data_IF_813483480423
#
_entry.id   IF_813483480423
#
_cell.length_a   1.000
_cell.length_b   1.000
_cell.length_c   1.000
_cell.angle_alpha   90.00
_cell.angle_beta   90.00
_cell.angle_gamma   90.00
#
_symmetry.space_group_name_H-M   'P 1'
#
loop_
_entity.id
_entity.type
_entity.pdbx_description
1 polymer ?
#
# COMPACT_ATOMS: atom_id res chain seq x y z
N UNK A 1 -11.48 -22.39 15.05
CA UNK A 1 -11.44 -20.81 14.96
C UNK A 1 -10.08 -20.13 14.53
N UNK A 2 -10.25 -18.92 14.20
CA UNK A 2 -9.15 -18.26 13.94
C UNK A 2 -8.80 -16.82 14.69
N UNK A 3 -7.53 -16.53 14.59
CA UNK A 3 -7.33 -15.31 15.36
C UNK A 3 -6.56 -14.52 15.03
N UNK A 4 -7.44 -13.13 14.38
CA UNK A 4 -6.52 -12.11 13.97
C UNK A 4 -5.97 -10.96 14.76
N UNK A 5 -4.31 -10.72 14.28
CA UNK A 5 -3.67 -9.77 15.14
C UNK A 5 -3.69 -8.66 14.09
N UNK A 6 -3.83 -7.73 14.44
CA UNK A 6 -3.17 -5.97 13.93
C UNK A 6 -2.21 -5.48 15.36
N UNK A 7 -1.00 -5.31 14.58
CA UNK A 7 -0.06 -4.38 15.29
C UNK A 7 1.00 -4.48 14.81
N UNK A 8 1.54 -3.28 15.68
CA UNK A 8 3.00 -2.36 15.59
C UNK A 8 3.69 -3.23 15.31
N UNK A 9 5.13 -3.30 14.38
CA UNK A 9 6.05 -3.78 14.18
C UNK A 9 7.32 -3.37 15.14
N UNK A 10 7.45 -4.26 16.34
CA UNK A 10 8.92 -3.82 16.74
C UNK A 10 10.26 -2.84 15.87
N UNK A 11 10.19 -3.72 15.25
CA UNK A 11 11.44 -3.56 13.86
C UNK A 11 10.99 -2.34 12.81
N UNK A 12 10.00 -2.01 12.84
CA UNK A 12 8.90 -1.38 11.56
C UNK A 12 10.05 -0.09 11.00
N UNK A 13 9.95 0.07 9.61
CA UNK A 13 10.77 1.34 9.28
C UNK A 13 10.71 2.22 9.61
N UNK A 14 9.29 2.50 10.02
CA UNK A 14 8.98 4.26 10.17
C UNK A 14 9.76 4.25 11.83
N UNK A 15 10.41 3.24 12.63
CA UNK A 15 10.43 3.45 14.05
C UNK A 15 11.98 4.02 13.77
N UNK A 16 12.94 3.57 12.61
CA UNK A 16 13.87 3.53 12.52
C UNK A 16 14.29 4.70 11.66
N UNK A 17 13.08 5.67 11.28
CA UNK A 17 12.97 6.62 10.70
C UNK A 17 13.30 7.59 11.66
N UNK A 18 13.29 7.34 13.13
CA UNK A 18 13.08 8.44 14.31
C UNK A 18 11.21 8.79 14.82
N UNK A 19 10.41 8.01 13.89
CA UNK A 19 8.83 8.28 14.51
C UNK A 19 8.72 7.45 15.92
N UNK A 20 7.63 8.37 16.74
CA UNK A 20 7.47 7.89 17.99
C UNK A 20 6.75 6.88 18.32
N UNK A 21 7.01 5.90 19.06
CA UNK A 21 6.24 5.29 19.66
C UNK A 21 5.01 5.49 19.96
N UNK A 22 3.66 4.86 19.58
CA UNK A 22 2.12 5.46 19.59
C UNK A 22 1.59 5.68 20.76
N UNK A 23 2.44 4.92 22.19
CA UNK A 23 1.82 4.80 23.34
C UNK A 23 2.31 5.66 24.14
N UNK A 24 3.83 5.61 23.89
CA UNK A 24 4.83 6.88 24.60
C UNK A 24 5.29 7.90 23.94
N UNK A 25 4.87 8.39 23.00
CA UNK A 25 5.19 9.07 22.08
C UNK A 25 6.49 9.88 22.32
N UNK A 26 7.62 8.71 22.62
CA UNK A 26 8.63 8.81 22.32
C UNK A 26 9.87 7.96 21.06
N UNK A 27 10.58 8.45 20.26
CA UNK A 27 11.55 8.07 19.09
C UNK A 27 12.01 6.75 19.65
N UNK A 28 12.20 5.78 19.27
CA UNK A 28 13.37 4.22 19.17
C UNK A 28 13.28 4.00 20.42
N UNK A 29 12.03 3.90 21.44
CA UNK A 29 11.58 2.91 22.84
C UNK A 29 11.39 1.75 22.22
N UNK A 30 10.60 1.38 21.24
CA UNK A 30 10.57 -0.15 20.47
C UNK A 30 12.15 -0.47 20.35
N UNK A 31 12.78 0.12 19.60
CA UNK A 31 14.23 -0.57 18.80
C UNK A 31 14.99 -0.67 19.74
N UNK A 32 14.79 0.11 20.49
CA UNK A 32 15.62 -0.05 22.34
C UNK A 32 15.36 -1.07 23.12
N UNK A 33 14.42 -1.72 22.94
CA UNK A 33 13.68 -2.87 23.94
C UNK A 33 13.11 -2.40 24.96
N UNK A 34 12.22 -1.31 24.70
CA UNK A 34 11.68 -0.75 25.77
C UNK A 34 12.07 -1.18 27.46
N UNK A 35 13.60 -0.72 27.40
CA UNK A 35 14.18 -0.28 28.48
C UNK A 35 13.52 0.73 29.93
N UNK A 36 12.47 1.79 29.22
CA UNK A 36 12.63 2.97 30.21
C UNK A 36 11.38 2.64 30.57
N UNK A 37 10.38 1.50 30.11
CA UNK A 37 9.00 1.04 30.40
C UNK A 37 8.60 -0.58 30.20
N UNK A 38 7.65 -1.06 31.04
CA UNK A 38 6.92 -2.22 31.31
C UNK A 38 5.86 -2.38 30.84
N UNK A 39 5.29 -1.34 30.36
CA UNK A 39 3.43 -1.75 30.30
C UNK A 39 3.03 -1.72 28.73
N UNK A 40 4.08 -1.53 28.03
CA UNK A 40 3.53 -0.91 26.21
C UNK A 40 4.65 -1.99 25.67
N UNK A 41 4.32 -2.55 25.30
CA UNK A 41 5.54 -3.88 24.55
C UNK A 41 4.90 -4.00 23.20
N UNK A 42 5.35 -3.43 21.76
CA UNK A 42 5.35 -4.19 20.85
C UNK A 42 6.53 -5.23 20.44
N UNK A 43 6.18 -6.31 19.07
CA UNK A 43 7.01 -7.42 19.05
C UNK A 43 8.01 -7.73 17.45
N UNK A 44 8.99 -7.67 17.18
CA UNK A 44 9.36 -8.12 16.10
C UNK A 44 8.59 -9.01 15.32
N UNK A 45 8.72 -9.82 14.40
CA UNK A 45 7.82 -10.69 13.45
C UNK A 45 8.96 -11.83 14.37
N UNK A 46 10.06 -12.09 14.28
CA UNK A 46 10.43 -13.21 14.95
C UNK A 46 9.60 -13.79 16.51
N UNK A 47 9.80 -12.42 17.17
CA UNK A 47 9.57 -12.80 18.57
C UNK A 47 8.30 -13.14 18.91
N UNK A 48 6.64 -12.43 17.95
CA UNK A 48 5.90 -12.64 17.61
C UNK A 48 5.11 -13.92 17.23
N UNK A 49 5.94 -14.60 16.31
CA UNK A 49 5.99 -15.60 15.70
C UNK A 49 6.28 -16.75 16.83
N UNK A 50 7.08 -16.93 17.71
CA UNK A 50 7.48 -17.92 18.72
C UNK A 50 6.36 -17.79 19.71
N UNK A 51 5.98 -16.86 19.90
CA UNK A 51 5.24 -16.41 20.86
C UNK A 51 3.84 -16.99 20.74
N UNK A 52 2.98 -16.33 19.32
CA UNK A 52 2.04 -17.46 19.07
C UNK A 52 2.05 -18.85 18.59
N UNK A 53 3.05 -19.49 18.09
CA UNK A 53 3.78 -20.76 18.45
C UNK A 53 3.38 -21.52 19.54
N UNK A 54 4.12 -20.87 20.78
CA UNK A 54 4.13 -21.94 21.79
C UNK A 54 2.70 -21.15 22.25
N UNK A 55 1.35 -20.58 22.15
CA UNK A 55 0.58 -20.57 22.33
C UNK A 55 -0.66 -21.66 21.18
N UNK A 56 0.10 -22.19 20.58
CA UNK A 56 -0.18 -23.68 19.96
C UNK A 56 -0.78 -22.97 18.70
N UNK A 57 -0.75 -22.14 18.14
CA UNK A 57 -0.98 -21.50 16.76
C UNK A 57 0.02 -21.72 15.38
N UNK A 58 0.09 -22.52 14.95
CA UNK A 58 1.31 -23.11 14.66
C UNK A 58 1.13 -22.98 13.00
N UNK A 59 0.00 -22.77 12.66
CA UNK A 59 -0.34 -22.29 11.16
C UNK A 59 -0.85 -20.08 11.31
N UNK A 60 0.00 -19.62 10.96
CA UNK A 60 -0.15 -18.41 10.82
C UNK A 60 -0.03 -17.92 9.32
N UNK A 61 -0.48 -17.02 8.93
CA UNK A 61 -0.40 -16.28 7.66
C UNK A 61 -0.31 -14.55 7.77
N UNK A 62 0.61 -14.67 7.37
CA UNK A 62 1.55 -12.98 7.64
C UNK A 62 1.05 -11.70 6.46
N UNK A 63 0.74 -10.98 6.81
CA UNK A 63 0.42 -9.98 5.98
C UNK A 63 0.92 -8.32 6.46
N UNK A 64 1.42 -7.56 5.12
CA UNK A 64 2.02 -6.61 5.88
C UNK A 64 1.53 -4.80 5.31
N UNK A 65 0.27 -4.57 6.45
CA UNK A 65 -0.69 -3.37 5.82
C UNK A 65 0.73 -1.97 5.85
N UNK A 66 0.38 -1.21 5.05
CA UNK A 66 1.37 -0.12 5.31
C UNK A 66 -0.01 0.93 4.71
N UNK A 67 0.34 2.48 4.84
CA UNK A 67 1.27 2.91 5.46
C UNK A 67 1.76 2.19 7.24
N UNK A 68 0.24 1.81 7.91
CA UNK A 68 0.37 1.00 9.23
C UNK A 68 -1.06 0.34 8.93
N UNK A 69 -1.37 -0.35 9.85
CA UNK A 69 -2.38 -1.53 10.00
C UNK A 69 -4.02 -0.35 10.58
N UNK A 70 -3.70 0.67 11.04
CA UNK A 70 -4.93 1.42 11.46
C UNK A 70 -5.46 1.71 10.31
N UNK A 71 -4.93 2.51 9.31
CA UNK A 71 -6.01 2.58 8.13
C UNK A 71 -5.15 2.48 6.96
N UNK A 72 -4.87 0.73 6.46
CA UNK A 72 -4.13 0.68 5.35
C UNK A 72 -4.35 0.94 4.36
N UNK A 73 -3.68 1.47 3.34
CA UNK A 73 -4.30 1.43 1.36
C UNK A 73 -3.81 0.53 1.04
N UNK A 74 -2.87 -0.38 1.34
CA UNK A 74 -2.00 -1.35 0.59
C UNK A 74 -1.95 -2.53 1.63
N UNK A 75 -2.14 -3.70 1.53
CA UNK A 75 -1.84 -5.08 2.11
C UNK A 75 -0.95 -5.86 1.47
N UNK A 76 -0.29 -6.37 1.91
CA UNK A 76 1.13 -7.41 0.95
C UNK A 76 1.00 -8.39 2.03
N UNK A 77 0.84 -9.76 0.75
CA UNK A 77 1.03 -10.74 2.05
C UNK A 77 2.71 -11.41 1.60
N UNK A 78 2.74 -12.67 2.22
CA UNK A 78 4.29 -13.00 1.96
C UNK A 78 4.84 -13.10 0.52
N UNK A 79 3.81 -13.47 -0.58
CA UNK A 79 3.99 -14.07 -1.46
C UNK A 79 4.50 -12.80 -2.30
N UNK A 80 4.06 -11.45 -1.94
CA UNK A 80 4.77 -10.00 -2.51
C UNK A 80 6.07 -10.08 -2.53
N UNK A 81 7.18 -10.75 -1.53
CA UNK A 81 8.60 -10.67 -0.90
C UNK A 81 8.69 -11.45 -2.04
N UNK A 82 8.26 -12.79 -2.35
CA UNK A 82 8.50 -13.88 -3.32
C UNK A 82 9.30 -13.52 -4.13
N UNK A 83 8.47 -12.68 -5.11
CA UNK A 83 8.00 -12.06 -6.48
C UNK A 83 10.10 -11.88 -7.23
N UNK A 84 10.22 -12.15 -8.42
CA UNK A 84 11.52 -11.33 -8.89
C UNK A 84 11.62 -10.39 -8.89
N UNK A 85 10.68 -9.21 -9.15
CA UNK A 85 10.52 -7.80 -9.36
C UNK A 85 10.13 -7.66 -8.25
N UNK A 86 10.61 -8.09 -6.71
CA UNK A 86 9.94 -7.26 -5.66
C UNK A 86 9.96 -6.00 -5.45
N UNK A 87 11.08 -5.66 -5.49
CA UNK A 87 11.87 -4.20 -4.99
C UNK A 87 10.76 -3.03 -6.01
N UNK A 88 10.69 -3.41 -7.61
CA UNK A 88 9.62 -2.34 -8.56
C UNK A 88 7.87 -2.59 -8.31
N UNK A 89 7.63 -3.98 -7.97
CA UNK A 89 6.70 -4.51 -7.45
C UNK A 89 5.93 -3.68 -5.95
N UNK A 90 6.79 -3.83 -5.26
CA UNK A 90 6.22 -3.64 -3.81
C UNK A 90 6.05 -2.01 -3.93
N UNK A 91 7.02 -1.26 -4.26
CA UNK A 91 7.11 0.11 -4.67
C UNK A 91 6.52 0.70 -5.67
N UNK A 92 5.92 0.36 -6.50
CA UNK A 92 4.63 0.60 -7.51
C UNK A 92 3.47 0.17 -5.93
N UNK A 93 3.03 -0.63 -5.52
CA UNK A 93 1.72 -1.16 -4.58
C UNK A 93 2.03 -0.37 -3.46
N UNK A 94 3.11 0.02 -2.59
CA UNK A 94 2.92 0.65 -1.80
C UNK A 94 2.52 2.16 -1.88
N UNK A 95 3.98 2.91 -2.67
CA UNK A 95 4.22 4.06 -2.91
C UNK A 95 4.86 4.65 -1.57
N UNK A 96 4.12 5.30 -0.74
CA UNK A 96 4.73 6.01 0.53
C UNK A 96 4.77 5.31 1.31
N UNK A 97 5.56 4.26 1.66
CA UNK A 97 5.52 3.11 3.10
C UNK A 97 5.24 4.00 4.37
N UNK A 98 5.44 5.17 4.63
CA UNK A 98 5.58 5.58 5.77
C UNK A 98 4.48 7.23 6.02
N UNK A 99 3.47 7.02 6.40
CA UNK A 99 3.01 8.61 6.44
C UNK A 99 3.54 9.76 7.01
N UNK A 100 3.93 10.81 6.51
CA UNK A 100 4.65 12.12 6.56
C UNK A 100 3.64 12.76 7.68
N UNK A 101 2.58 12.12 8.26
CA UNK A 101 1.78 12.82 9.69
C UNK A 101 2.43 12.51 10.79
N UNK A 102 2.89 11.43 10.60
CA UNK A 102 3.20 10.60 11.55
C UNK A 102 4.47 11.34 12.38
N UNK A 103 4.20 10.87 13.99
CA UNK A 103 4.76 12.25 14.78
C UNK A 103 6.37 11.45 14.91
N UNK A 104 7.35 12.50 14.69
CA UNK A 104 9.05 12.10 15.28
C UNK A 104 9.56 11.82 13.91
N UNK A 105 8.81 11.42 13.05
CA UNK A 105 9.21 11.28 11.49
C UNK A 105 10.32 11.98 10.85
N UNK A 106 11.40 11.51 10.64
CA UNK A 106 13.07 12.85 10.05
C UNK A 106 12.23 13.04 8.87
N UNK A 107 12.38 14.62 9.06
CA UNK A 107 12.01 14.90 7.05
C UNK A 107 13.09 14.44 6.32
N UNK A 108 14.70 13.64 6.48
CA UNK A 108 15.47 14.06 5.53
C UNK A 108 16.29 12.78 4.49
N UNK A 109 14.90 12.05 4.70
CA UNK A 109 15.30 11.01 3.35
C UNK A 109 14.35 10.91 2.68
N UNK A 110 14.52 10.21 1.43
CA UNK A 110 13.78 9.82 0.50
C UNK A 110 13.02 8.11 1.00
N UNK A 111 11.67 8.22 1.54
CA UNK A 111 10.84 6.74 1.97
C UNK A 111 11.27 5.46 1.40
N UNK A 112 10.62 6.35 0.05
CA UNK A 112 10.97 4.84 -0.87
C UNK A 112 12.29 4.05 -1.42
N UNK A 113 13.19 5.33 -1.59
CA UNK A 113 14.20 4.55 -1.85
C UNK A 113 15.04 3.81 -0.89
N UNK A 114 14.46 4.54 0.56
CA UNK A 114 14.93 3.27 1.81
C UNK A 114 14.27 2.01 2.04
N UNK A 115 12.87 2.00 1.63
CA UNK A 115 12.17 0.91 1.61
C UNK A 115 12.39 -0.03 0.21
N UNK A 116 13.03 0.13 -0.78
CA UNK A 116 13.37 -0.17 -1.74
C UNK A 116 14.49 -1.08 -1.56
N UNK A 117 15.25 -0.18 -0.68
CA UNK A 117 16.55 -0.98 -0.16
C UNK A 117 16.50 -1.63 0.78
N UNK A 118 15.35 -1.72 1.80
CA UNK A 118 15.41 -2.65 2.65
C UNK A 118 14.51 -4.10 2.01
N UNK A 119 14.36 -3.71 1.11
CA UNK A 119 13.20 -5.07 0.12
C UNK A 119 14.68 -5.45 -0.41
N UNK A 120 15.52 -4.80 -1.20
CA UNK A 120 16.46 -5.29 -1.76
C UNK A 120 17.25 -6.65 -1.53
N UNK A 121 17.39 -5.70 -0.21
CA UNK A 121 18.48 -6.44 1.61
C UNK A 121 17.73 -7.59 2.00
N UNK A 122 16.10 -8.16 1.58
CA UNK A 122 15.53 -9.01 1.39
C UNK A 122 15.22 -8.97 3.44
N UNK A 123 15.26 -7.19 3.71
CA UNK A 123 14.33 -7.17 5.06
C UNK A 123 13.12 -6.93 4.99
N UNK A 124 12.41 -6.27 3.77
CA UNK A 124 11.50 -6.11 3.71
C UNK A 124 9.95 -6.51 4.33
N UNK A 125 9.58 -7.39 5.01
CA UNK A 125 9.23 -7.89 5.79
C UNK A 125 9.31 -7.78 7.61
N UNK A 126 10.46 -8.10 7.58
CA UNK A 126 10.98 -7.46 9.11
C UNK A 126 11.22 -6.57 9.31
N UNK A 127 11.05 -5.53 8.27
CA UNK A 127 11.11 -4.17 8.58
C UNK A 127 9.66 -3.57 8.16
N UNK A 128 8.92 -4.39 8.27
CA UNK A 128 7.59 -3.98 7.46
C UNK A 128 6.67 -3.22 9.10
N UNK A 129 5.94 -2.17 9.18
CA UNK A 129 5.59 -1.15 10.07
C UNK A 129 4.73 -1.69 11.21
N UNK A 130 4.20 -2.50 10.50
CA UNK A 130 2.71 -3.24 11.17
C UNK A 130 2.65 -4.75 10.40
N UNK A 131 1.91 -5.41 11.90
CA UNK A 131 1.81 -7.00 10.71
C UNK A 131 0.12 -7.24 10.91
N UNK A 132 -0.29 -8.10 9.91
CA UNK A 132 -1.65 -8.42 9.90
C UNK A 132 -1.60 -9.57 10.69
N UNK A 133 -1.60 -10.88 11.67
CA UNK A 133 -1.44 -11.94 11.36
C UNK A 133 -2.67 -12.84 11.74
N UNK A 134 -3.19 -13.78 10.48
CA UNK A 134 -4.40 -15.00 10.77
C UNK A 134 -3.60 -16.07 11.08
N UNK A 135 -4.02 -16.37 12.37
CA UNK A 135 -3.81 -17.69 13.24
C UNK A 135 -4.73 -18.63 13.51
N UNK A 136 -4.13 -19.63 13.58
CA UNK A 136 -5.26 -20.99 13.21
C UNK A 136 -4.40 -21.89 14.23
N UNK A 137 -5.16 -22.78 15.08
CA UNK A 137 -4.91 -23.48 15.71
C UNK A 137 -4.67 -24.85 15.03
N UNK A 138 -5.64 -25.56 14.01
CA UNK A 138 -5.49 -26.38 13.16
C UNK A 138 -5.37 -25.97 11.58
N UNK A 139 -4.49 -26.68 10.92
CA UNK A 139 -4.38 -26.55 9.59
C UNK A 139 -6.07 -26.85 8.46
N UNK A 140 -6.49 -26.55 8.90
CA UNK A 140 -8.21 -26.44 7.80
C UNK A 140 -7.76 -25.62 6.60
N UNK A 141 -8.63 -25.23 6.23
CA UNK A 141 -8.83 -24.42 4.62
C UNK A 141 -8.38 -23.04 4.88
N UNK A 142 -7.48 -22.62 4.12
CA UNK A 142 -7.08 -20.48 5.14
C UNK A 142 -8.54 -20.17 4.30
N UNK A 143 -8.20 -18.82 5.25
CA UNK A 143 -9.26 -18.04 5.34
C UNK A 143 -9.07 -17.24 4.59
N UNK A 144 -7.46 -16.66 4.40
CA UNK A 144 -6.83 -16.02 3.31
C UNK A 144 -7.02 -16.69 1.94
N UNK A 145 -6.71 -16.12 0.92
CA UNK A 145 -6.69 -16.18 -0.58
C UNK A 145 -5.54 -16.34 -1.04
N UNK A 146 -4.60 -17.87 -0.98
CA UNK A 146 -3.31 -17.85 -0.90
C UNK A 146 -2.79 -17.44 -2.70
N UNK A 147 -3.80 -17.10 -3.41
CA UNK A 147 -3.02 -16.50 -4.24
C UNK A 147 -3.13 -15.43 -4.75
N UNK A 148 -3.61 -14.38 -4.04
CA UNK A 148 -3.53 -13.28 -3.69
C UNK A 148 -2.23 -12.40 -3.24
N UNK A 149 -1.06 -11.47 -3.83
CA UNK A 149 0.02 -10.87 -3.66
C UNK A 149 0.04 -9.76 -2.88
N UNK A 150 -1.21 -9.17 -3.14
CA UNK A 150 -1.83 -7.83 -1.87
C UNK A 150 -2.75 -7.18 -2.58
N UNK A 151 -3.87 -6.30 -1.63
CA UNK A 151 -5.18 -5.50 -1.61
C UNK A 151 -4.55 -4.20 -1.52
N UNK A 152 -5.47 -3.77 -2.66
CA UNK A 152 -4.99 -2.20 -2.61
C UNK A 152 -6.46 -1.32 -1.91
N UNK A 153 -6.69 -0.59 -1.32
CA UNK A 153 -8.22 0.14 -1.01
C UNK A 153 -7.78 1.78 -1.20
N UNK A 154 -9.01 2.52 -1.93
CA UNK A 154 -9.14 3.89 -2.11
C UNK A 154 -9.94 4.53 -0.55
N UNK A 155 -9.22 4.65 0.03
CA UNK A 155 -9.71 4.69 1.18
C UNK A 155 -10.16 5.86 1.57
N UNK A 156 -9.49 7.36 0.84
CA UNK A 156 -10.36 8.51 1.09
C UNK A 156 -11.34 8.82 0.05
N UNK A 157 -12.29 8.05 -0.89
CA UNK A 157 -13.17 8.28 -1.54
C UNK A 157 -14.79 7.54 -1.02
N UNK A 158 -15.19 8.74 -1.45
CA UNK A 158 -16.55 8.43 -0.97
C UNK A 158 -17.24 6.81 -1.47
N UNK A 159 -18.20 6.61 -0.28
CA UNK A 159 -18.54 5.18 -0.11
C UNK A 159 -19.08 4.06 -1.17
N UNK A 160 -19.42 5.03 -2.13
CA UNK A 160 -19.99 4.41 -3.41
C UNK A 160 -18.95 4.52 -4.55
N UNK A 161 -17.81 4.98 -4.49
CA UNK A 161 -16.71 5.52 -5.27
C UNK A 161 -15.05 4.51 -4.75
N UNK A 162 -15.47 4.04 -2.86
CA UNK A 162 -14.74 2.74 -2.84
C UNK A 162 -14.09 1.53 -3.46
N UNK A 163 -13.39 1.35 -3.81
CA UNK A 163 -13.15 0.08 -4.59
C UNK A 163 -11.63 -0.56 -3.84
N UNK A 164 -11.49 -1.89 -3.91
CA UNK A 164 -10.81 -3.07 -3.49
C UNK A 164 -9.95 -3.66 -5.14
N UNK A 165 -8.44 -3.43 -5.29
CA UNK A 165 -7.49 -3.96 -5.84
C UNK A 165 -7.21 -5.15 -5.35
N UNK A 166 -7.31 -6.39 -6.13
CA UNK A 166 -6.03 -6.94 -5.35
C UNK A 166 -5.53 -7.34 -7.06
N UNK A 167 -3.85 -7.49 -6.47
CA UNK A 167 -3.22 -8.56 -7.66
C UNK A 167 -3.12 -10.00 -7.19
N UNK A 168 -2.96 -10.73 -7.94
CA UNK A 168 -3.51 -12.55 -7.44
C UNK A 168 -2.41 -13.25 -8.68
N UNK A 169 -1.71 -14.30 -8.00
CA UNK A 169 -0.51 -15.00 -8.91
C UNK A 169 -1.42 -16.72 -9.54
N UNK A 170 -2.23 -15.91 -10.66
CA UNK A 170 -2.64 -17.40 -11.55
C UNK A 170 -1.41 -18.36 -12.45
N UNK A 171 -1.16 -19.29 -12.12
CA UNK A 171 -0.57 -20.14 -13.27
C UNK A 171 0.87 -19.59 -13.53
N UNK A 172 1.06 -18.84 -12.92
CA UNK A 172 2.84 -18.12 -12.97
C UNK A 172 2.39 -16.59 -13.97
N UNK A 173 1.12 -16.07 -13.71
CA UNK A 173 0.51 -14.64 -13.85
C UNK A 173 -0.10 -14.00 -13.41
N UNK A 174 0.39 -12.80 -13.02
CA UNK A 174 0.01 -11.36 -12.43
C UNK A 174 -1.20 -10.70 -13.29
N UNK A 175 -2.76 -11.15 -12.09
CA UNK A 175 -3.71 -10.43 -12.57
C UNK A 175 -4.22 -9.58 -12.04
N UNK A 176 -4.84 -8.48 -12.18
CA UNK A 176 -5.10 -7.17 -11.35
C UNK A 176 -6.97 -7.41 -11.13
N UNK A 177 -7.39 -7.67 -10.40
CA UNK A 177 -8.98 -7.67 -9.97
C UNK A 177 -9.16 -6.27 -9.48
N UNK A 178 -10.66 -5.79 -9.75
CA UNK A 178 -11.28 -4.71 -9.43
C UNK A 178 -12.41 -4.82 -8.95
N UNK A 179 -13.00 -4.61 -7.86
CA UNK A 179 -14.26 -4.77 -7.15
C UNK A 179 -14.39 -3.71 -6.32
N UNK A 180 -15.92 -2.73 -6.38
CA UNK A 180 -16.21 -2.14 -5.41
C UNK A 180 -16.12 -2.59 -4.17
N UNK A 181 -15.43 -1.84 -2.93
CA UNK A 181 -15.44 -2.33 -1.49
C UNK A 181 -16.70 -2.85 -0.97
N UNK A 182 -18.05 -1.76 -0.73
CA UNK A 182 -19.29 -2.47 -0.74
C UNK A 182 -19.90 -2.94 -2.02
N UNK A 183 -21.08 -3.55 -1.29
CA UNK A 183 -22.08 -4.33 -2.12
C UNK A 183 -23.40 -3.42 -2.47
N UNK A 184 -24.02 -2.96 -3.51
CA UNK A 184 -25.68 -2.69 -3.45
C UNK A 184 -25.58 -1.15 -3.11
N UNK A 185 -24.10 -0.37 -3.56
CA UNK A 185 -24.61 1.02 -3.72
C UNK A 185 -25.21 1.39 -4.51
N UNK A 186 -26.37 2.54 -4.31
CA UNK A 186 -26.99 2.93 -5.05
C UNK A 186 -25.91 4.36 -6.29
N UNK A 187 -25.51 4.06 -7.27
CA UNK A 187 -25.13 5.20 -7.40
C UNK A 187 -26.18 6.51 -8.46
N UNK A 188 -26.20 7.34 -6.96
CA UNK A 188 -26.78 8.23 -8.12
C UNK A 188 -26.50 8.74 -9.48
N UNK A 189 -27.11 9.40 -10.39
CA UNK A 189 -26.58 10.03 -11.36
C UNK A 189 -25.55 11.31 -10.88
N UNK A 190 -24.20 11.57 -11.33
CA UNK A 190 -23.30 12.51 -11.16
C UNK A 190 -22.89 12.40 -12.38
N UNK A 191 -22.16 13.70 -12.07
CA UNK A 191 -21.01 14.22 -13.23
C UNK A 191 -19.46 12.87 -12.96
N UNK A 192 -19.75 12.66 -12.19
CA UNK A 192 -18.51 11.63 -11.73
C UNK A 192 -19.04 10.31 -12.11
N UNK A 193 -18.67 9.50 -12.71
CA UNK A 193 -18.75 8.27 -13.41
C UNK A 193 -17.79 6.92 -13.10
N UNK A 194 -17.64 6.21 -11.94
CA UNK A 194 -16.45 5.14 -11.97
C UNK A 194 -17.07 3.93 -11.67
N UNK A 195 -16.50 3.26 -13.39
CA UNK A 195 -16.37 2.44 -14.02
C UNK A 195 -15.70 0.93 -13.39
N UNK A 196 -16.66 0.31 -12.29
CA UNK A 196 -15.72 -0.30 -11.77
C UNK A 196 -16.39 -1.72 -11.88
N UNK A 197 -17.45 -2.01 -12.51
CA UNK A 197 -18.44 -2.89 -12.76
C UNK A 197 -18.07 -4.28 -13.81
N UNK A 198 -17.93 -5.37 -13.63
CA UNK A 198 -17.74 -6.65 -14.57
C UNK A 198 -16.26 -6.67 -15.39
N UNK A 199 -15.22 -6.07 -14.85
CA UNK A 199 -14.04 -6.12 -16.01
C UNK A 199 -13.74 -7.13 -15.49
N UNK A 200 -13.37 -8.41 -16.27
CA UNK A 200 -12.31 -9.24 -16.09
C UNK A 200 -11.55 -9.41 -15.44
N UNK A 201 -10.03 -10.07 -14.96
CA UNK A 201 -9.43 -10.05 -14.45
C UNK A 201 -8.15 -9.57 -15.65
N UNK A 202 -7.51 -8.76 -15.28
CA UNK A 202 -6.32 -8.04 -16.28
C UNK A 202 -5.13 -8.20 -15.91
N UNK A 203 -4.78 -8.89 -17.15
CA UNK A 203 -2.90 -9.12 -16.78
C UNK A 203 -2.30 -7.92 -16.26
N UNK A 204 -1.62 -8.00 -15.30
CA UNK A 204 -0.76 -7.35 -14.35
C UNK A 204 0.76 -6.93 -15.57
N UNK A 205 0.97 -5.89 -15.99
CA UNK A 205 2.10 -5.05 -16.41
C UNK A 205 3.20 -4.89 -15.28
N UNK A 206 4.18 -5.84 -15.74
CA UNK A 206 5.16 -5.48 -15.17
C UNK A 206 6.21 -4.78 -15.31
N UNK A 207 7.12 -4.30 -15.04
CA UNK A 207 8.14 -3.24 -15.10
C UNK A 207 8.12 -1.90 -14.03
N UNK A 208 8.99 -1.04 -14.23
CA UNK A 208 8.58 0.03 -14.11
C UNK A 208 7.25 1.25 -14.59
N UNK A 209 6.70 1.78 -13.78
CA UNK A 209 5.74 2.55 -14.09
C UNK A 209 6.43 4.11 -14.38
N UNK A 210 5.42 5.35 -14.87
CA UNK A 210 5.93 6.31 -15.38
C UNK A 210 6.24 7.11 -13.95
N UNK A 211 5.64 7.22 -12.97
CA UNK A 211 5.86 7.81 -11.45
C UNK A 211 7.40 7.08 -11.11
N UNK A 212 7.81 5.77 -11.20
CA UNK A 212 8.83 5.25 -10.95
C UNK A 212 10.18 5.69 -12.05
N UNK A 213 10.13 6.09 -12.99
CA UNK A 213 10.61 6.30 -13.82
C UNK A 213 11.19 7.95 -13.65
N UNK A 214 10.27 8.41 -13.27
CA UNK A 214 10.34 9.69 -12.95
C UNK A 214 10.82 10.13 -11.28
N UNK A 215 10.76 9.47 -10.15
CA UNK A 215 11.30 9.62 -9.14
C UNK A 215 12.85 8.85 -9.62
N UNK A 216 13.30 7.91 -10.24
CA UNK A 216 14.83 7.62 -10.40
C UNK A 216 15.45 9.00 -10.93
N UNK A 217 14.77 9.15 -12.37
CA UNK A 217 15.43 10.61 -12.75
C UNK A 217 16.29 11.70 -11.87
N UNK A 218 14.59 11.87 -11.05
CA UNK A 218 15.03 12.72 -9.84
C UNK A 218 16.50 12.41 -8.91
N UNK A 219 16.55 11.42 -8.27
CA UNK A 219 17.22 10.91 -7.86
C UNK A 219 18.90 10.85 -8.41
N UNK A 220 19.16 10.75 -9.67
CA UNK A 220 20.04 10.64 -10.44
C UNK A 220 20.24 12.32 -10.76
N UNK A 221 19.22 13.09 -10.59
CA UNK A 221 19.31 14.67 -10.96
C UNK A 221 19.65 14.86 -12.49
N UNK A 222 18.67 13.70 -13.15
CA UNK A 222 18.62 14.00 -15.00
C UNK A 222 17.21 14.64 -14.90
N UNK A 223 17.41 15.80 -14.66
CA UNK A 223 16.18 16.99 -14.81
C UNK A 223 15.53 16.66 -16.35
N UNK A 224 16.30 16.20 -17.08
CA UNK A 224 16.04 16.16 -18.96
C UNK A 224 15.22 14.94 -19.34
N UNK A 225 15.23 13.84 -18.28
CA UNK A 225 14.93 12.75 -18.58
C UNK A 225 14.02 12.77 -17.85
N UNK A 226 13.54 13.15 -16.93
CA UNK A 226 12.23 13.72 -15.61
C UNK A 226 11.32 14.54 -17.26
N UNK A 227 11.91 15.48 -17.27
CA UNK A 227 11.31 16.93 -18.18
C UNK A 227 10.11 15.63 -19.16
N UNK A 228 11.19 14.88 -20.27
CA UNK A 228 10.68 14.19 -21.34
C UNK A 228 9.63 13.17 -20.48
N UNK A 229 9.72 12.45 -19.53
CA UNK A 229 8.67 11.80 -19.10
C UNK A 229 7.45 12.25 -18.86
N UNK A 230 7.76 13.79 -18.20
CA UNK A 230 6.33 14.76 -17.97
C UNK A 230 5.66 14.86 -19.25
N UNK A 231 6.68 15.48 -20.61
CA UNK A 231 5.79 15.44 -21.61
C UNK A 231 5.11 14.57 -22.38
N UNK A 232 5.76 13.03 -21.93
CA UNK A 232 5.05 11.71 -22.61
C UNK A 232 3.79 12.14 -22.09
N UNK A 233 3.68 12.19 -20.55
CA UNK A 233 2.09 12.21 -20.18
C UNK A 233 1.48 12.96 -20.54
N UNK A 234 2.05 14.57 -20.56
CA UNK A 234 0.92 15.97 -20.83
C UNK A 234 0.68 15.03 -22.61
N UNK A 235 1.23 14.54 -23.26
CA UNK A 235 0.97 14.10 -24.78
C UNK A 235 0.40 13.17 -24.82
N UNK A 236 -0.13 12.05 -23.69
CA UNK A 236 -1.10 10.99 -23.51
C UNK A 236 -2.74 11.52 -23.05
N UNK A 237 -2.02 12.54 -21.93
CA UNK A 237 -3.11 13.37 -21.68
C UNK A 237 -4.15 14.06 -22.73
N UNK A 238 -3.48 14.94 -23.49
CA UNK A 238 -4.02 15.03 -24.38
C UNK A 238 -4.84 14.73 -25.55
N UNK A 239 -4.47 13.63 -25.60
CA UNK A 239 -4.54 12.35 -27.10
C UNK A 239 -6.13 11.66 -26.46
N UNK A 240 -5.99 11.57 -25.03
CA UNK A 240 -7.32 10.67 -24.51
C UNK A 240 -8.29 11.53 -24.05
N UNK A 241 -7.77 12.88 -24.03
CA UNK A 241 -9.03 14.08 -23.84
C UNK A 241 -10.83 14.05 -24.37
N UNK A 242 -11.61 13.89 -24.02
CA UNK A 242 -12.69 13.83 -25.13
C UNK A 242 -13.51 15.28 -24.16
N UNK A 243 -14.70 15.75 -25.14
CA UNK A 243 -15.74 16.47 -24.87
C UNK A 243 -16.56 15.96 -24.55
N UNK A 244 -17.06 16.02 -23.07
CA UNK A 244 -18.11 15.23 -22.59
C UNK A 244 -19.63 15.67 -23.49
N UNK A 245 -20.64 14.67 -23.49
CA UNK A 245 -21.29 15.09 -24.45
C UNK A 245 -22.58 16.69 -23.69
N UNK A 246 -23.45 17.11 -24.43
CA UNK A 246 -24.46 18.50 -23.98
C UNK A 246 -24.88 17.82 -22.56
N UNK A 247 -25.78 16.56 -22.85
CA UNK A 247 -26.76 16.35 -21.81
C UNK A 247 -25.40 15.34 -20.60
N UNK A 248 -24.39 15.62 -20.21
CA UNK A 248 -23.72 15.32 -18.88
C UNK A 248 -23.98 16.51 -17.81
N UNK A 249 -24.12 16.07 -16.86
CA UNK A 249 -23.49 17.19 -15.61
C UNK A 249 -22.45 17.63 -15.74
N UNK A 250 -22.32 18.97 -15.54
CA UNK A 250 -20.89 19.22 -15.79
C UNK A 250 -20.81 19.23 -13.80
N UNK A 251 -18.93 19.12 -13.92
CA UNK A 251 -18.00 18.81 -13.07
C UNK A 251 -18.82 20.58 -12.15
N UNK A 252 -19.07 20.43 -10.86
CA UNK A 252 -19.10 21.09 -9.75
C UNK A 252 -18.29 22.07 -9.49
N UNK A 253 -17.10 21.91 -9.95
CA UNK A 253 -15.83 23.33 -10.25
C UNK A 253 -15.25 23.94 -11.38
N UNK A 254 -16.58 23.40 -12.73
CA UNK A 254 -15.79 24.11 -14.06
C UNK A 254 -16.83 25.18 -14.27
N UNK A 255 -18.10 25.87 -13.18
CA UNK A 255 -18.85 26.65 -13.20
C UNK A 255 -17.98 27.70 -13.07
N UNK A 256 -16.88 28.08 -12.12
CA UNK A 256 -16.42 28.96 -11.55
C UNK A 256 -15.04 29.41 -12.18
N UNK A 257 -14.60 28.46 -13.37
CA UNK A 257 -13.49 28.68 -13.84
C UNK A 257 -13.40 29.77 -15.09
N UNK A 258 -13.01 30.89 -14.43
CA UNK A 258 -12.97 32.16 -15.63
C UNK A 258 -11.86 31.69 -16.56
N UNK A 259 -12.20 31.75 -17.88
CA UNK A 259 -11.16 31.64 -18.41
C UNK A 259 -9.65 31.71 -18.40
N UNK A 260 -8.96 31.89 -17.59
CA UNK A 260 -7.49 32.36 -17.34
C UNK A 260 -6.83 30.71 -16.56
N UNK A 261 -7.77 29.96 -16.18
CA UNK A 261 -6.89 28.66 -15.82
C UNK A 261 -7.50 27.23 -16.87
N UNK A 262 -7.42 27.43 -17.88
CA UNK A 262 -7.69 26.67 -19.07
C UNK A 262 -6.21 27.16 -19.69
#
# INVERSE_FOLDING_TARGET
GSIVIAIENQMGLAYWMGANEDHLNEPWVGLEGYVSTSTVKTFSKPVLSSLLTDAGFKHQNWLYPFPDYKLPLTILSDRAYMENDRVDLIDQLVGTPVDRSRSGVLPFFDTRALHRQVIESDMGQDMSNSFLVVCRLNGSKSIIDEDVITWRFSGDRKKNYMGVRQVILENGTRKINRKPAYENISSESSWLIQKNADSLAEKYVSGLNLEQLALKSLREVNLKDFESLLSMFDDWLTLNTCTPSVDSETHPFLTDLSSEVL
#
